data_IF_181509148068
#
_entry.id   IF_181509148068
#
_cell.length_a   1.000
_cell.length_b   1.000
_cell.length_c   1.000
_cell.angle_alpha   90.00
_cell.angle_beta   90.00
_cell.angle_gamma   90.00
#
_symmetry.space_group_name_H-M   'P 1'
#
loop_
_entity.id
_entity.type
_entity.pdbx_description
1 polymer ?
#
# COMPACT_ATOMS: atom_id res chain seq x y z
N UNK A 1 -18.24 0.68 -7.96
CA UNK A 1 -17.63 0.20 -8.88
C UNK A 1 -15.90 0.52 -7.63
N UNK A 2 -15.19 -1.12 -7.92
CA UNK A 2 -14.24 -0.91 -7.10
C UNK A 2 -13.02 -0.21 -8.16
N UNK A 3 -12.57 0.36 -7.40
CA UNK A 3 -10.61 0.92 -8.07
C UNK A 3 -9.61 -0.24 -7.61
N UNK A 4 -9.26 -0.71 -8.43
CA UNK A 4 -7.93 -1.30 -8.14
C UNK A 4 -6.61 -0.75 -8.50
N UNK A 5 -6.30 -0.83 -7.25
CA UNK A 5 -4.64 0.27 -7.15
C UNK A 5 -3.63 -0.74 -6.77
N UNK A 6 -2.42 -0.85 -7.51
CA UNK A 6 -0.87 -1.50 -7.18
C UNK A 6 -0.70 -0.63 -5.89
N UNK A 7 -0.61 -1.28 -5.28
CA UNK A 7 0.07 -0.73 -3.55
C UNK A 7 1.94 -1.64 -3.32
N UNK A 8 2.77 -0.56 -3.66
CA UNK A 8 4.17 -0.91 -3.29
C UNK A 8 4.44 0.01 -1.87
N UNK A 9 4.53 -1.07 -0.72
CA UNK A 9 5.54 -0.57 0.06
C UNK A 9 6.61 0.02 -0.07
N UNK A 10 6.79 0.88 0.90
CA UNK A 10 8.04 1.63 0.51
C UNK A 10 9.01 1.15 1.30
N UNK A 11 10.49 0.90 1.96
CA UNK A 11 11.34 0.87 2.95
C UNK A 11 11.81 1.92 3.77
N UNK A 12 12.58 1.59 4.97
CA UNK A 12 12.91 2.51 6.15
C UNK A 12 11.73 2.38 7.06
N UNK A 13 10.99 4.04 7.15
CA UNK A 13 10.04 4.34 7.70
C UNK A 13 8.76 4.10 6.63
N UNK A 14 8.24 3.24 5.16
CA UNK A 14 7.66 3.57 4.74
C UNK A 14 6.44 2.64 4.94
N UNK A 15 6.32 1.25 5.50
CA UNK A 15 5.51 0.56 6.21
C UNK A 15 4.81 1.13 6.95
N UNK A 16 5.02 2.07 8.05
CA UNK A 16 4.19 2.39 8.86
C UNK A 16 3.29 4.42 8.23
N UNK A 17 3.88 4.70 7.14
CA UNK A 17 3.55 5.60 6.60
C UNK A 17 2.46 4.98 5.39
N UNK A 18 2.82 4.02 5.00
CA UNK A 18 1.57 3.12 3.90
C UNK A 18 0.77 2.56 5.04
N UNK A 19 0.89 2.17 6.22
CA UNK A 19 -0.34 1.74 7.12
C UNK A 19 -1.29 2.29 7.56
N UNK A 20 -0.54 4.33 7.74
CA UNK A 20 -1.24 5.15 7.97
C UNK A 20 -2.14 5.88 6.82
N UNK A 21 -2.07 5.65 6.11
CA UNK A 21 -2.71 5.74 4.57
C UNK A 21 -3.80 5.32 3.90
N UNK A 22 -3.37 3.78 4.45
CA UNK A 22 -4.25 3.27 3.89
C UNK A 22 -5.39 3.06 5.20
N UNK A 23 -5.53 3.54 6.45
CA UNK A 23 -6.55 3.66 7.51
C UNK A 23 -7.36 5.28 6.91
N UNK A 24 -6.38 5.98 6.43
CA UNK A 24 -6.91 7.45 5.59
C UNK A 24 -7.90 7.27 4.17
N UNK A 25 -7.31 6.29 3.62
CA UNK A 25 -8.51 6.11 2.25
C UNK A 25 -9.47 5.26 2.90
N UNK A 26 -9.26 4.30 3.71
CA UNK A 26 -10.42 3.55 4.48
C UNK A 26 -11.42 4.65 4.64
N UNK A 27 -10.86 5.21 5.54
CA UNK A 27 -11.65 6.35 6.29
C UNK A 27 -13.06 6.77 5.12
N UNK A 28 -12.33 7.05 4.25
CA UNK A 28 -13.41 7.60 3.03
C UNK A 28 -14.25 6.77 2.12
N UNK A 29 -14.34 5.83 2.35
CA UNK A 29 -15.79 4.72 2.37
C UNK A 29 -15.33 4.71 0.99
N UNK A 30 -14.42 5.17 0.19
CA UNK A 30 -14.10 4.41 -1.61
C UNK A 30 -14.20 2.81 -1.57
N UNK A 31 -14.36 2.45 -2.56
CA UNK A 31 -14.25 0.92 -2.42
C UNK A 31 -12.95 0.98 -3.55
N UNK A 32 -12.32 0.31 -3.06
CA UNK A 32 -10.35 0.41 -3.33
C UNK A 32 -10.68 -1.29 -3.08
N UNK A 33 -9.59 -1.70 -4.28
CA UNK A 33 -8.79 -3.28 -4.35
C UNK A 33 -7.46 -2.96 -4.38
N UNK A 34 -6.54 -3.47 -3.65
CA UNK A 34 -5.46 -3.48 -3.62
C UNK A 34 -4.66 -4.95 -4.20
N UNK A 35 -3.99 -4.41 -5.36
CA UNK A 35 -2.98 -5.09 -5.55
C UNK A 35 -1.59 -5.09 -4.90
N UNK A 36 -1.28 -5.95 -3.98
CA UNK A 36 0.11 -5.53 -3.15
C UNK A 36 1.06 -6.23 -3.28
N UNK A 37 2.27 -5.57 -3.74
CA UNK A 37 3.50 -5.89 -4.11
C UNK A 37 4.93 -5.81 -2.94
N UNK A 38 5.14 -6.95 -2.38
CA UNK A 38 5.83 -6.56 -1.34
C UNK A 38 7.28 -7.47 -1.57
N UNK A 39 7.57 -7.86 -2.87
CA UNK A 39 9.06 -8.05 -3.21
C UNK A 39 9.50 -7.06 -4.15
N UNK A 40 9.63 -5.34 -3.54
CA UNK A 40 10.11 -4.60 -3.79
C UNK A 40 11.28 -3.86 -3.58
N UNK A 41 12.03 -3.05 -4.10
CA UNK A 41 12.79 -2.07 -3.14
C UNK A 41 13.97 -3.09 -2.01
N UNK A 42 14.14 -2.77 -1.29
CA UNK A 42 15.32 -3.82 -0.26
C UNK A 42 14.83 -5.20 -0.30
N UNK A 43 13.80 -5.63 -0.66
CA UNK A 43 13.17 -7.21 -0.22
C UNK A 43 13.28 -7.38 -1.64
N UNK A 44 13.90 -6.97 -2.65
CA UNK A 44 13.58 -7.51 -4.10
C UNK A 44 15.40 -7.99 -4.32
N UNK A 45 16.14 -7.29 -3.81
CA UNK A 45 17.81 -7.46 -3.97
C UNK A 45 19.03 -8.04 -2.83
N UNK A 46 17.56 -8.58 -2.01
CA UNK A 46 18.14 -9.25 -0.26
C UNK A 46 17.49 -10.75 -0.63
#
# INVERSE_FOLDING_TARGET
>A
MAYTITLIPGDGIGPEVVEATLRVLDATGVALTWDRQDAVGTAAVE
#
